data_IF_838226306039
#
_entry.id   IF_838226306039
#
_cell.length_a   1.000
_cell.length_b   1.000
_cell.length_c   1.000
_cell.angle_alpha   90.00
_cell.angle_beta   90.00
_cell.angle_gamma   90.00
#
_symmetry.space_group_name_H-M   'P 1'
#
loop_
_entity.id
_entity.type
_entity.pdbx_description
1 polymer ?
#
# COMPACT_ATOMS: atom_id res chain seq x y z
N UNK A 1 6.88 18.35 81.94
CA UNK A 1 6.63 20.20 82.28
C UNK A 1 5.15 20.51 82.23
N UNK A 2 5.15 21.22 84.03
CA UNK A 2 3.75 21.47 84.31
C UNK A 2 2.95 22.14 83.48
N UNK A 3 2.40 21.75 82.84
CA UNK A 3 1.10 22.67 81.62
C UNK A 3 0.54 23.62 82.65
N UNK A 4 1.09 25.24 82.51
CA UNK A 4 0.56 26.26 82.72
C UNK A 4 -0.52 26.75 81.90
N UNK A 5 -1.88 26.73 83.30
CA UNK A 5 -3.10 27.28 83.47
C UNK A 5 -2.89 28.64 82.38
N UNK A 6 -2.61 29.16 81.61
CA UNK A 6 -2.75 30.84 81.28
C UNK A 6 -4.03 31.41 81.25
N UNK A 7 -5.16 30.95 81.42
CA UNK A 7 -6.12 31.54 81.51
C UNK A 7 -6.42 32.02 83.11
N UNK A 8 -6.09 30.94 84.40
CA UNK A 8 -5.52 31.16 85.10
C UNK A 8 -4.81 32.55 85.59
N UNK A 9 -3.63 32.45 85.17
CA UNK A 9 -2.51 33.36 85.09
C UNK A 9 -2.93 34.65 84.72
N UNK A 10 -3.90 34.95 83.39
CA UNK A 10 -4.55 35.98 83.26
C UNK A 10 -5.36 36.55 84.45
N UNK A 11 -6.26 35.81 84.95
CA UNK A 11 -7.20 36.05 86.13
C UNK A 11 -6.07 36.57 87.25
N UNK A 12 -5.18 35.95 87.81
CA UNK A 12 -4.21 36.27 88.54
C UNK A 12 -3.70 38.09 88.36
N UNK A 13 -3.41 38.01 87.32
CA UNK A 13 -3.01 39.43 86.70
C UNK A 13 -3.94 40.62 86.81
N UNK A 14 -5.08 40.21 86.44
CA UNK A 14 -5.63 41.02 86.53
C UNK A 14 -6.29 41.12 88.26
N UNK A 15 -6.67 40.30 88.85
CA UNK A 15 -6.45 40.32 90.32
C UNK A 15 -5.42 41.36 90.84
N UNK A 16 -4.32 41.23 90.80
CA UNK A 16 -3.01 42.17 91.16
C UNK A 16 -3.23 43.61 90.73
N UNK A 17 -3.88 43.72 89.65
CA UNK A 17 -3.28 45.12 89.33
C UNK A 17 -4.93 45.90 90.03
N UNK A 18 -6.30 44.37 90.85
CA UNK A 18 -6.85 45.37 91.52
C UNK A 18 -6.28 45.66 92.95
N UNK A 19 -5.53 45.11 93.20
CA UNK A 19 -4.93 44.92 94.42
C UNK A 19 -3.64 46.49 94.51
N UNK A 20 -3.33 46.85 93.60
CA UNK A 20 -2.03 47.57 93.31
C UNK A 20 -2.61 48.92 92.44
N UNK A 21 -3.84 49.31 93.01
CA UNK A 21 -4.22 50.71 92.57
C UNK A 21 -3.84 51.82 93.02
N UNK A 22 -3.08 51.83 94.67
CA UNK A 22 -2.72 53.32 95.03
C UNK A 22 -1.93 53.80 94.20
N UNK A 23 -1.83 55.27 94.21
CA UNK A 23 -0.52 55.63 93.52
C UNK A 23 0.89 55.34 93.90
N UNK A 24 0.97 55.32 95.12
CA UNK A 24 2.30 54.50 95.85
C UNK A 24 2.69 52.96 95.07
N UNK A 25 2.07 52.38 94.45
CA UNK A 25 1.73 50.89 93.99
C UNK A 25 2.25 51.44 92.50
N UNK A 26 2.28 52.45 91.80
CA UNK A 26 2.07 52.98 90.21
C UNK A 26 3.17 51.60 89.57
N UNK A 27 4.57 51.13 89.92
CA UNK A 27 5.12 50.40 89.43
C UNK A 27 5.11 48.79 89.49
N UNK A 28 4.51 48.41 90.69
CA UNK A 28 3.68 47.47 90.68
C UNK A 28 2.65 47.50 89.44
N UNK A 29 2.05 48.23 89.73
CA UNK A 29 0.49 48.13 88.93
C UNK A 29 1.14 47.64 87.17
N UNK A 30 2.32 48.43 87.05
CA UNK A 30 2.47 48.71 85.06
C UNK A 30 3.49 47.11 84.76
N UNK A 31 3.74 46.40 85.67
CA UNK A 31 4.41 45.10 85.63
C UNK A 31 3.30 44.35 85.17
N UNK A 32 2.00 44.24 85.88
CA UNK A 32 0.93 42.98 85.86
C UNK A 32 0.59 43.51 84.63
N UNK A 33 -0.20 45.01 84.13
CA UNK A 33 -0.66 45.26 82.47
C UNK A 33 0.16 44.47 81.85
N UNK A 34 1.75 44.76 82.01
CA UNK A 34 2.58 44.46 81.12
C UNK A 34 2.85 42.85 80.68
N UNK A 35 2.66 42.20 81.75
CA UNK A 35 2.29 40.59 82.26
C UNK A 35 1.20 40.11 81.65
N UNK A 36 -0.02 41.00 81.64
CA UNK A 36 -1.17 40.42 81.00
C UNK A 36 -0.68 40.65 79.25
N UNK A 37 -0.69 41.69 78.90
CA UNK A 37 -0.93 42.27 77.43
C UNK A 37 0.55 41.04 76.79
N UNK A 38 1.74 40.44 77.68
CA UNK A 38 2.38 39.62 76.92
C UNK A 38 1.88 38.63 76.66
N UNK A 39 1.16 37.72 77.95
CA UNK A 39 -0.13 37.05 78.02
C UNK A 39 -0.85 36.71 76.91
N UNK A 40 -1.56 37.55 76.62
CA UNK A 40 -2.86 37.84 75.54
C UNK A 40 -1.55 37.41 74.29
N UNK A 41 -0.76 38.25 73.70
CA UNK A 41 0.10 37.97 73.14
C UNK A 41 0.55 36.65 72.64
N UNK A 42 1.01 36.36 73.65
CA UNK A 42 1.56 34.76 73.87
C UNK A 42 0.78 33.58 73.22
N UNK A 43 -1.10 33.91 73.70
CA UNK A 43 -2.17 33.12 73.42
C UNK A 43 -2.72 33.48 72.09
N UNK A 44 -2.35 34.96 71.64
CA UNK A 44 -2.84 34.56 70.07
C UNK A 44 -1.74 33.93 69.30
N UNK A 45 -0.66 34.09 69.46
CA UNK A 45 0.94 33.55 68.90
C UNK A 45 0.45 32.14 68.64
N UNK A 46 -0.02 31.40 69.94
CA UNK A 46 -0.33 30.35 69.76
C UNK A 46 -1.28 29.88 68.92
N UNK A 47 -2.56 30.51 68.83
CA UNK A 47 -3.71 30.01 68.37
C UNK A 47 -3.29 29.96 66.52
N UNK A 48 -2.24 30.94 65.95
CA UNK A 48 -1.80 31.52 64.84
C UNK A 48 -0.80 30.60 64.87
N UNK A 49 -0.26 29.65 65.56
CA UNK A 49 0.99 29.14 65.15
C UNK A 49 0.04 27.65 64.73
N UNK A 50 -0.64 27.18 65.49
CA UNK A 50 -1.87 26.25 65.77
C UNK A 50 -2.20 26.12 64.00
N UNK A 51 -3.28 27.37 63.76
CA UNK A 51 -3.62 27.54 62.47
C UNK A 51 -3.24 27.54 61.55
N UNK A 52 -1.37 28.04 61.15
CA UNK A 52 -0.39 27.62 60.67
C UNK A 52 0.13 25.70 59.99
N UNK A 53 0.15 25.84 61.15
CA UNK A 53 0.19 23.87 61.84
C UNK A 53 -0.95 23.17 60.50
N UNK A 54 -1.96 23.31 60.93
CA UNK A 54 -3.43 23.04 60.36
C UNK A 54 -3.21 22.91 58.65
N UNK A 55 -2.75 24.03 58.49
CA UNK A 55 -3.22 24.86 57.21
C UNK A 55 -1.90 23.99 56.58
N UNK A 56 -1.04 23.78 57.18
CA UNK A 56 0.76 22.92 56.35
C UNK A 56 0.32 21.71 56.62
N UNK A 57 -0.43 20.58 57.24
CA UNK A 57 -0.54 19.31 57.08
C UNK A 57 -1.97 19.34 56.03
N UNK A 58 -3.00 20.11 55.86
CA UNK A 58 -3.71 20.26 54.95
C UNK A 58 -2.62 20.44 53.53
N UNK A 59 -2.21 21.15 53.19
CA UNK A 59 -1.57 21.18 51.98
C UNK A 59 -0.25 20.18 51.97
N UNK A 60 0.28 19.52 52.82
CA UNK A 60 1.05 18.76 52.45
C UNK A 60 0.40 17.24 52.28
N UNK A 61 -0.84 17.05 52.68
CA UNK A 61 -1.57 15.69 52.13
C UNK A 61 -2.45 15.98 50.48
N UNK A 62 -2.75 17.35 50.46
CA UNK A 62 -3.06 18.14 48.93
C UNK A 62 -1.97 17.37 48.25
N UNK A 63 -0.85 17.83 48.58
CA UNK A 63 0.06 17.74 47.80
C UNK A 63 0.55 16.18 47.26
N UNK A 64 0.25 15.35 48.47
CA UNK A 64 0.65 14.00 48.20
C UNK A 64 -0.98 13.07 47.25
N UNK A 65 -1.65 14.14 47.40
CA UNK A 65 -2.69 13.45 46.44
C UNK A 65 -2.44 14.09 45.02
N UNK A 66 -2.08 15.33 44.67
CA UNK A 66 -1.91 15.58 43.36
C UNK A 66 -0.44 14.68 42.74
N UNK A 67 0.41 14.33 43.43
CA UNK A 67 1.39 13.36 43.34
C UNK A 67 1.16 12.00 42.75
N UNK A 68 0.60 11.45 43.30
CA UNK A 68 -0.41 10.29 43.42
C UNK A 68 -1.34 10.37 41.85
N UNK A 69 -2.13 11.64 41.93
CA UNK A 69 -2.87 11.38 40.42
C UNK A 69 -1.71 12.01 39.41
N UNK A 70 -0.88 12.33 39.56
CA UNK A 70 -0.11 12.84 38.15
C UNK A 70 0.82 11.58 37.79
N UNK A 71 1.12 10.89 38.54
CA UNK A 71 1.69 9.18 38.11
C UNK A 71 0.79 8.38 37.67
N UNK A 72 -0.26 8.26 38.31
CA UNK A 72 -1.86 7.50 37.58
C UNK A 72 -2.00 7.94 35.90
N UNK A 73 -1.44 9.25 35.77
CA UNK A 73 -1.86 9.97 34.27
C UNK A 73 -0.69 9.72 33.85
N UNK A 74 0.90 10.13 34.26
CA UNK A 74 1.52 9.43 33.72
C UNK A 74 1.81 8.07 33.06
N UNK A 75 1.48 6.97 34.11
CA UNK A 75 1.40 5.91 33.89
C UNK A 75 0.88 5.23 32.69
N UNK A 76 -0.49 6.27 32.62
CA UNK A 76 -1.98 5.95 31.47
C UNK A 76 -1.32 6.81 29.95
N UNK A 77 -0.30 7.89 30.54
CA UNK A 77 0.23 8.23 29.27
C UNK A 77 1.64 7.46 28.71
N UNK A 78 2.07 6.88 29.38
CA UNK A 78 2.77 5.34 28.74
C UNK A 78 2.89 4.45 28.05
N UNK A 79 1.50 3.88 28.80
CA UNK A 79 0.63 2.68 28.35
C UNK A 79 0.25 3.26 27.02
N UNK A 80 -1.15 4.57 26.69
CA UNK A 80 -1.10 5.01 25.74
C UNK A 80 -0.17 5.18 24.38
N UNK A 81 1.12 5.81 24.91
CA UNK A 81 1.96 5.98 23.93
C UNK A 81 2.74 4.34 23.32
N UNK A 82 2.46 3.78 24.13
CA UNK A 82 3.37 1.97 23.50
C UNK A 82 2.00 1.53 22.87
N UNK A 83 1.07 1.84 23.05
CA UNK A 83 -0.12 0.91 22.09
C UNK A 83 -0.15 1.75 20.67
N UNK A 84 -0.16 3.31 21.00
CA UNK A 84 0.09 3.95 19.51
C UNK A 84 1.45 3.66 18.64
N UNK A 85 2.28 3.66 19.61
CA UNK A 85 3.27 3.01 18.82
C UNK A 85 3.44 2.03 17.94
N UNK A 86 2.65 0.44 18.79
CA UNK A 86 1.94 -0.88 18.38
C UNK A 86 1.43 -0.64 17.17
N UNK A 87 0.73 0.04 17.24
CA UNK A 87 -0.44 0.40 15.77
C UNK A 87 -0.09 0.97 14.72
N UNK A 88 0.97 2.01 14.94
CA UNK A 88 1.99 2.72 13.69
C UNK A 88 3.13 1.33 13.23
N UNK A 89 3.18 0.90 14.25
CA UNK A 89 4.63 0.19 13.51
C UNK A 89 3.65 -1.22 12.71
N UNK A 90 2.65 -1.93 13.43
CA UNK A 90 1.94 -2.92 12.55
C UNK A 90 1.46 -1.89 11.23
N UNK A 91 0.92 -1.10 11.34
CA UNK A 91 0.10 -0.49 10.06
C UNK A 91 1.66 -0.03 9.10
N UNK A 92 2.88 0.62 9.36
CA UNK A 92 3.86 0.82 8.64
C UNK A 92 4.39 -0.62 8.32
N UNK A 93 4.32 -1.81 8.48
CA UNK A 93 4.41 -3.07 8.25
C UNK A 93 3.50 -3.54 7.08
N UNK A 94 2.26 -2.89 7.01
CA UNK A 94 1.35 -3.48 6.41
C UNK A 94 1.36 -2.71 5.46
N UNK A 95 1.46 -1.49 5.16
CA UNK A 95 2.18 -0.63 3.97
C UNK A 95 3.18 -0.80 3.45
N UNK A 96 4.54 -1.43 3.97
CA UNK A 96 5.73 -1.93 3.38
C UNK A 96 4.99 -3.09 2.54
N UNK A 97 4.59 -4.18 3.35
CA UNK A 97 3.76 -5.64 2.24
C UNK A 97 3.35 -5.14 1.11
N UNK A 98 2.26 -4.17 1.08
CA UNK A 98 1.34 -3.72 -0.02
C UNK A 98 2.38 -3.12 -0.74
N UNK A 99 3.31 -2.09 -0.82
CA UNK A 99 3.82 -1.92 -1.60
C UNK A 99 5.12 -2.52 -2.13
N UNK A 100 5.35 -3.74 -1.30
CA UNK A 100 5.76 -5.20 -2.42
C UNK A 100 5.23 -5.25 -3.09
N UNK A 101 4.12 -5.73 -2.95
CA UNK A 101 3.09 -6.87 -3.89
C UNK A 101 3.01 -5.93 -5.18
N UNK A 102 2.55 -4.70 -4.67
CA UNK A 102 2.28 -3.62 -6.18
C UNK A 102 3.24 -3.44 -6.82
N UNK A 103 4.57 -3.70 -6.32
CA UNK A 103 5.74 -3.25 -7.19
C UNK A 103 5.90 -4.66 -7.91
N UNK A 104 6.01 -6.03 -7.33
CA UNK A 104 5.71 -7.43 -7.98
C UNK A 104 4.72 -7.45 -9.23
N UNK A 105 3.33 -6.62 -8.27
CA UNK A 105 1.94 -7.10 -9.96
C UNK A 105 2.61 -6.11 -10.79
N UNK A 106 2.91 -5.07 -10.69
CA UNK A 106 3.36 -4.28 -12.13
C UNK A 106 4.44 -5.08 -12.44
N UNK A 107 5.48 -5.47 -11.79
CA UNK A 107 6.98 -6.36 -13.06
C UNK A 107 6.03 -7.54 -13.68
N UNK A 108 5.18 -7.83 -12.87
CA UNK A 108 4.87 -9.27 -13.72
C UNK A 108 4.10 -8.71 -14.69
N UNK A 109 2.65 -7.85 -14.25
CA UNK A 109 2.12 -7.30 -15.50
C UNK A 109 2.89 -6.71 -16.74
N UNK A 110 4.10 -6.19 -16.91
CA UNK A 110 4.89 -5.75 -17.95
C UNK A 110 5.87 -6.99 -18.13
N UNK A 111 6.02 -7.95 -17.50
CA UNK A 111 6.58 -8.71 -18.06
C UNK A 111 5.50 -9.76 -19.12
N UNK A 112 4.41 -10.11 -18.83
CA UNK A 112 2.88 -10.31 -19.29
C UNK A 112 2.71 -9.80 -20.44
N UNK A 113 2.81 -8.27 -20.65
CA UNK A 113 2.38 -7.43 -21.56
C UNK A 113 3.92 -7.52 -22.70
N UNK A 114 5.17 -7.73 -22.39
CA UNK A 114 6.22 -7.79 -23.46
C UNK A 114 5.90 -9.36 -24.31
N UNK A 115 5.52 -10.21 -23.05
CA UNK A 115 5.43 -11.54 -23.69
C UNK A 115 4.69 -11.41 -25.07
N UNK A 116 3.17 -10.77 -24.62
CA UNK A 116 1.78 -10.80 -25.40
C UNK A 116 1.99 -10.17 -26.57
N UNK A 117 3.35 -9.08 -26.21
CA UNK A 117 3.64 -8.19 -27.60
C UNK A 117 4.42 -8.50 -28.53
N UNK A 118 5.63 -9.43 -28.02
CA UNK A 118 6.37 -10.32 -29.14
C UNK A 118 5.78 -11.26 -29.57
N UNK A 119 4.60 -12.03 -29.31
CA UNK A 119 3.75 -12.96 -29.70
C UNK A 119 2.95 -12.43 -31.05
N UNK A 120 1.80 -11.30 -30.63
CA UNK A 120 1.42 -10.44 -31.54
C UNK A 120 2.57 -9.95 -32.71
N UNK A 121 3.60 -9.06 -32.40
CA UNK A 121 4.26 -8.94 -33.65
C UNK A 121 5.04 -10.18 -34.55
N UNK A 122 5.28 -11.34 -33.79
CA UNK A 122 5.54 -12.48 -34.47
C UNK A 122 4.25 -12.94 -35.36
N UNK A 123 3.22 -12.63 -35.01
CA UNK A 123 1.94 -13.02 -36.13
C UNK A 123 1.61 -12.20 -37.15
N UNK A 124 1.28 -10.82 -36.46
CA UNK A 124 1.19 -10.07 -37.54
C UNK A 124 2.13 -9.03 -38.04
N UNK A 125 3.43 -8.98 -37.64
CA UNK A 125 4.73 -8.12 -37.99
C UNK A 125 4.87 -6.71 -37.20
N UNK A 126 4.23 -6.61 -36.62
CA UNK A 126 4.06 -4.92 -35.89
C UNK A 126 3.63 -5.19 -34.39
N UNK A 127 4.05 -4.36 -33.73
CA UNK A 127 3.96 -4.37 -32.15
C UNK A 127 2.59 -3.81 -31.89
N UNK A 128 1.71 -4.38 -30.73
CA UNK A 128 0.34 -3.92 -31.00
C UNK A 128 0.66 -2.09 -30.07
N UNK A 129 0.19 -1.29 -29.85
CA UNK A 129 0.48 -0.09 -29.50
C UNK A 129 -1.20 -0.54 -28.66
N UNK A 130 -1.08 -0.53 -27.06
CA UNK A 130 -1.58 -0.86 -26.06
C UNK A 130 -1.99 0.18 -26.00
N UNK A 131 -3.57 0.55 -25.41
CA UNK A 131 -4.02 1.84 -25.39
C UNK A 131 -5.60 1.04 -24.38
N UNK A 132 -6.38 2.15 -24.03
CA UNK A 132 -7.50 2.25 -23.18
C UNK A 132 -8.81 1.70 -24.21
N UNK A 133 -8.65 1.37 -25.06
CA UNK A 133 -9.57 1.11 -26.28
C UNK A 133 -9.01 -0.41 -27.05
N UNK A 134 -8.05 -0.36 -26.73
CA UNK A 134 -7.21 -2.15 -27.13
C UNK A 134 -5.79 -2.84 -26.47
N UNK A 135 -6.93 -3.55 -25.71
CA UNK A 135 -6.17 -4.91 -24.82
C UNK A 135 -5.30 -5.86 -25.45
N UNK A 136 -5.57 -6.58 -24.61
CA UNK A 136 -4.85 -8.21 -24.32
C UNK A 136 -5.88 -9.04 -25.52
N UNK A 137 -7.13 -8.89 -24.99
CA UNK A 137 -8.39 -9.92 -25.76
C UNK A 137 -8.13 -9.17 -27.24
N UNK A 138 -8.08 -8.17 -27.82
CA UNK A 138 -8.19 -7.48 -29.02
C UNK A 138 -6.65 -7.79 -29.83
N UNK A 139 -5.78 -7.68 -29.12
CA UNK A 139 -4.10 -8.43 -29.43
C UNK A 139 -4.60 -9.59 -30.30
N UNK A 140 -5.24 -10.49 -29.02
CA UNK A 140 -5.21 -12.40 -29.30
C UNK A 140 -6.36 -11.81 -30.02
N UNK A 141 -7.22 -11.73 -30.64
CA UNK A 141 -8.49 -12.19 -31.66
C UNK A 141 -7.65 -11.73 -32.93
N UNK A 142 -7.11 -11.02 -32.79
CA UNK A 142 -5.98 -10.35 -34.60
C UNK A 142 -5.27 -11.55 -34.58
N UNK A 143 -4.47 -11.64 -34.19
CA UNK A 143 -3.62 -13.24 -34.24
C UNK A 143 -4.08 -14.06 -34.54
N UNK A 144 -5.51 -14.67 -33.77
CA UNK A 144 -6.68 -15.84 -34.23
C UNK A 144 -6.73 -15.32 -35.32
N UNK A 145 -7.60 -14.69 -36.18
CA UNK A 145 -7.86 -14.03 -37.38
C UNK A 145 -6.53 -14.19 -38.59
N UNK A 146 -5.66 -13.70 -38.04
CA UNK A 146 -4.34 -13.72 -38.66
C UNK A 146 -4.01 -15.33 -39.30
N UNK A 147 -4.00 -16.46 -37.58
CA UNK A 147 -3.37 -17.63 -37.93
C UNK A 147 -4.18 -18.02 -39.42
N UNK A 148 -5.72 -18.10 -38.93
CA UNK A 148 -7.03 -18.75 -39.69
C UNK A 148 -6.55 -18.29 -41.20
N UNK A 149 -6.09 -16.75 -41.52
CA UNK A 149 -5.64 -16.75 -42.72
C UNK A 149 -4.63 -17.17 -43.34
N UNK A 150 -3.62 -17.58 -43.08
CA UNK A 150 -2.27 -18.21 -43.05
C UNK A 150 -2.61 -19.56 -43.04
N UNK A 151 -3.00 -20.25 -42.21
CA UNK A 151 -3.67 -21.91 -42.64
C UNK A 151 -4.63 -22.21 -44.03
N UNK A 152 -5.45 -20.90 -43.99
CA UNK A 152 -6.18 -21.49 -45.05
C UNK A 152 -5.40 -20.70 -46.83
N UNK A 153 -4.28 -20.07 -46.51
CA UNK A 153 -3.66 -20.41 -47.65
C UNK A 153 -2.63 -21.04 -47.35
N UNK A 154 -2.25 -21.45 -46.57
CA UNK A 154 -0.86 -23.18 -46.76
C UNK A 154 -1.75 -23.95 -46.91
N UNK A 155 -3.29 -24.35 -47.07
CA UNK A 155 -3.93 -25.30 -47.90
C UNK A 155 -3.94 -25.20 -48.97
N UNK A 156 -3.45 -23.90 -49.59
CA UNK A 156 -3.95 -23.61 -51.28
C UNK A 156 -2.54 -24.44 -52.05
N UNK A 157 -1.55 -25.65 -51.22
CA UNK A 157 -1.60 -27.33 -52.12
C UNK A 157 -3.00 -27.20 -52.03
N UNK A 158 -3.40 -26.65 -53.48
CA UNK A 158 -4.99 -27.17 -53.90
C UNK A 158 -4.68 -28.70 -54.45
N UNK A 159 -5.97 -29.52 -53.65
CA UNK A 159 -6.31 -30.82 -54.36
C UNK A 159 -5.84 -31.22 -56.18
N UNK A 160 -6.24 -29.92 -56.47
CA UNK A 160 -6.22 -29.94 -57.86
C UNK A 160 -4.42 -29.76 -58.28
N UNK A 161 -4.01 -29.11 -57.94
CA UNK A 161 -2.31 -28.91 -57.89
C UNK A 161 -1.85 -30.38 -57.52
N UNK A 162 -2.15 -31.18 -56.51
CA UNK A 162 -1.78 -32.53 -56.15
C UNK A 162 -1.96 -33.36 -57.49
N UNK A 163 -3.75 -33.29 -58.01
CA UNK A 163 -3.79 -33.81 -59.09
C UNK A 163 -2.75 -33.66 -59.92
N UNK A 164 -2.62 -32.67 -60.22
CA UNK A 164 -1.78 -32.24 -61.92
C UNK A 164 -0.17 -32.63 -61.79
N UNK A 165 0.32 -32.51 -60.68
CA UNK A 165 1.41 -33.05 -60.27
C UNK A 165 1.35 -34.70 -60.64
N UNK A 166 0.47 -35.39 -60.03
CA UNK A 166 0.52 -36.60 -59.60
C UNK A 166 0.03 -37.30 -61.11
N UNK A 167 -0.44 -37.01 -61.93
CA UNK A 167 -1.50 -36.77 -63.31
C UNK A 167 0.44 -37.08 -64.49
N UNK A 168 1.00 -35.23 -63.88
CA UNK A 168 2.29 -35.06 -64.77
C UNK A 168 3.06 -36.42 -64.59
N UNK A 169 3.31 -36.85 -63.74
CA UNK A 169 4.04 -37.77 -63.12
C UNK A 169 3.75 -39.29 -64.06
N UNK A 170 2.20 -39.59 -63.81
CA UNK A 170 2.55 -40.90 -64.77
C UNK A 170 2.24 -40.44 -66.19
N UNK A 171 1.98 -39.16 -67.00
CA UNK A 171 2.36 -38.94 -68.51
C UNK A 171 3.31 -39.19 -68.65
N UNK A 172 4.29 -38.70 -67.86
CA UNK A 172 6.24 -38.68 -67.92
C UNK A 172 6.15 -40.12 -68.14
N UNK A 173 6.17 -41.16 -67.22
CA UNK A 173 5.85 -42.39 -67.62
C UNK A 173 5.49 -43.30 -68.55
N UNK A 174 4.55 -42.79 -68.86
CA UNK A 174 4.06 -43.19 -70.28
C UNK A 174 4.56 -42.65 -71.95
N UNK A 175 4.96 -41.65 -71.62
CA UNK A 175 5.90 -40.93 -72.77
C UNK A 175 7.71 -41.72 -73.03
N UNK A 176 8.09 -41.95 -72.05
CA UNK A 176 9.40 -42.71 -71.77
C UNK A 176 8.97 -44.34 -72.15
N UNK A 177 8.09 -45.11 -71.76
CA UNK A 177 7.35 -46.05 -72.56
C UNK A 177 7.15 -46.37 -73.97
N UNK A 178 6.68 -44.86 -74.34
CA UNK A 178 5.93 -44.79 -75.85
C UNK A 178 7.33 -44.78 -76.52
N UNK A 179 8.68 -44.38 -76.10
CA UNK A 179 9.92 -43.97 -76.77
C UNK A 179 10.98 -45.27 -76.78
N UNK A 180 10.52 -45.85 -75.45
CA UNK A 180 11.19 -47.51 -75.47
C UNK A 180 10.93 -48.31 -76.27
N UNK A 181 9.48 -48.20 -76.59
CA UNK A 181 8.67 -49.21 -77.00
C UNK A 181 9.03 -49.01 -78.67
N UNK A 182 9.31 -47.83 -79.22
CA UNK A 182 9.57 -47.38 -80.39
C UNK A 182 8.38 -46.53 -81.44
N UNK A 183 7.27 -46.10 -80.38
CA UNK A 183 6.25 -45.12 -80.81
C UNK A 183 6.60 -43.85 -80.26
N UNK A 184 7.12 -42.99 -81.43
CA UNK A 184 8.05 -42.13 -80.72
C UNK A 184 6.21 -40.59 -81.45
N UNK A 185 5.46 -40.82 -82.13
CA UNK A 185 4.07 -40.55 -82.69
C UNK A 185 3.08 -40.45 -81.22
N UNK A 186 3.08 -41.43 -80.56
CA UNK A 186 2.65 -41.24 -79.18
C UNK A 186 3.27 -40.38 -77.87
N UNK A 187 4.41 -40.69 -78.09
CA UNK A 187 5.29 -39.87 -77.12
C UNK A 187 5.18 -38.20 -77.08
N UNK A 188 5.40 -37.79 -78.31
CA UNK A 188 4.68 -36.53 -79.13
C UNK A 188 3.80 -36.08 -78.80
N UNK A 189 2.41 -36.80 -78.98
CA UNK A 189 1.19 -36.46 -78.67
C UNK A 189 0.38 -36.11 -77.11
N UNK A 190 1.17 -37.05 -76.50
CA UNK A 190 1.23 -36.86 -74.92
C UNK A 190 1.83 -35.62 -74.61
N UNK A 191 3.19 -35.60 -74.77
CA UNK A 191 3.83 -34.31 -74.64
C UNK A 191 3.66 -32.93 -75.16
N UNK A 192 2.92 -33.16 -76.04
CA UNK A 192 2.15 -31.84 -76.63
C UNK A 192 0.63 -31.83 -75.62
N UNK A 193 -0.12 -32.79 -75.42
CA UNK A 193 -1.21 -32.37 -73.97
C UNK A 193 -0.67 -31.74 -73.05
N UNK A 194 0.28 -32.29 -71.92
CA UNK A 194 0.73 -31.58 -71.66
C UNK A 194 1.48 -30.17 -71.38
N UNK A 195 1.75 -29.80 -72.68
CA UNK A 195 2.31 -28.22 -72.94
C UNK A 195 0.76 -27.70 -72.71
N UNK A 196 0.00 -27.89 -73.49
CA UNK A 196 -1.19 -27.44 -73.15
C UNK A 196 -1.99 -27.29 -71.88
N UNK A 197 -1.80 -28.24 -71.32
CA UNK A 197 -2.22 -28.72 -70.07
C UNK A 197 -1.53 -27.46 -69.07
N UNK A 198 -0.06 -27.61 -68.60
CA UNK A 198 1.21 -26.34 -67.93
C UNK A 198 0.62 -25.22 -68.68
N UNK A 199 0.40 -24.59 -69.82
CA UNK A 199 0.04 -23.47 -70.33
C UNK A 199 -1.10 -22.99 -69.60
N UNK A 200 -2.29 -23.78 -69.49
CA UNK A 200 -3.48 -23.60 -68.82
C UNK A 200 -3.57 -23.01 -67.38
N UNK A 201 -2.72 -24.10 -66.75
CA UNK A 201 -2.01 -23.79 -65.44
C UNK A 201 -1.17 -22.54 -65.21
N UNK A 202 -0.55 -22.15 -65.81
CA UNK A 202 0.32 -21.07 -65.68
C UNK A 202 -0.58 -19.66 -65.41
N UNK A 203 -1.64 -19.76 -66.08
CA UNK A 203 -2.65 -18.47 -66.68
C UNK A 203 -3.03 -18.07 -65.66
N UNK A 204 -4.00 -19.39 -64.81
CA UNK A 204 -4.11 -19.90 -63.33
C UNK A 204 -3.36 -19.10 -62.61
N UNK A 205 -2.22 -19.74 -62.53
CA UNK A 205 -1.42 -19.04 -61.33
C UNK A 205 -1.21 -17.66 -61.51
N UNK A 206 -0.93 -16.91 -62.84
CA UNK A 206 -0.14 -15.88 -62.67
C UNK A 206 -2.21 -15.14 -62.44
N UNK A 207 -2.88 -15.37 -62.50
CA UNK A 207 -4.55 -14.18 -62.40
C UNK A 207 -4.24 -14.68 -60.72
N UNK A 208 -4.06 -15.73 -59.97
CA UNK A 208 -4.19 -15.75 -58.71
C UNK A 208 -2.54 -14.43 -58.08
N UNK A 209 -1.63 -14.55 -58.20
CA UNK A 209 -0.58 -13.66 -57.94
C UNK A 209 -1.15 -12.40 -57.77
N UNK A 210 -1.89 -11.98 -59.09
CA UNK A 210 -2.17 -10.56 -59.39
C UNK A 210 -3.47 -10.26 -58.55
N UNK A 211 -3.94 -11.17 -57.80
CA UNK A 211 -5.35 -10.96 -56.83
C UNK A 211 -4.84 -10.76 -55.55
N UNK A 212 -3.63 -11.62 -55.13
CA UNK A 212 -3.09 -11.52 -53.87
C UNK A 212 -1.80 -9.99 -53.78
N UNK A 213 -1.56 -9.50 -54.58
CA UNK A 213 -1.08 -8.29 -54.28
C UNK A 213 -1.92 -7.32 -54.49
N UNK A 214 -3.24 -6.91 -54.52
CA UNK A 214 -4.01 -6.13 -54.35
C UNK A 214 -4.67 -5.75 -52.78
N UNK A 215 -4.17 -6.86 -52.02
CA UNK A 215 -4.98 -7.30 -50.68
C UNK A 215 -3.47 -6.52 -49.45
N UNK A 216 -2.68 -6.34 -50.46
CA UNK A 216 -1.48 -5.45 -49.62
C UNK A 216 -1.41 -4.26 -49.08
N UNK A 217 -1.86 -3.43 -50.04
CA UNK A 217 -2.28 -1.98 -49.79
C UNK A 217 -3.35 -0.97 -49.57
N UNK A 218 -4.30 -1.42 -48.54
CA UNK A 218 -5.03 -0.11 -47.76
C UNK A 218 -4.43 -0.31 -46.24
#
# INVERSE_FOLDING_TARGET
MSNIDKQALREEFRFMQVHYSDPADRARQVIYIAAEALLDENLQLQREKDATEAVALALRDDMRQAREQLAAAEKRNAEQREYYEGVIADGSKRIAELENSETQLINERDAAESALADMYQAATGERPEWSNMFGFADAVDVVEERLATLEANQSQTTPTGIQLITEAIGAHGYIVGCLLQGRPDLALEESRKWVSAFGQAAEIVSAQDAAGIKVKGE
#
